data_IF_499286853372
#
_entry.id   IF_499286853372
#
_cell.length_a   1.000
_cell.length_b   1.000
_cell.length_c   1.000
_cell.angle_alpha   90.00
_cell.angle_beta   90.00
_cell.angle_gamma   90.00
#
_symmetry.space_group_name_H-M   'P 1'
#
loop_
_entity.id
_entity.type
_entity.pdbx_description
1 polymer ?
#
# COMPACT_ATOMS: atom_id res chain seq x y z
N UNK A 1 7.53 10.22 -2.65
CA UNK A 1 8.99 10.22 -2.61
C UNK A 1 9.55 10.58 -0.75
N UNK A 2 9.68 8.77 -0.29
CA UNK A 2 9.87 9.18 1.32
C UNK A 2 11.59 8.44 1.12
N UNK A 3 12.35 8.88 1.23
CA UNK A 3 13.87 8.37 1.03
C UNK A 3 14.28 8.62 1.97
N UNK A 4 14.01 9.24 2.90
CA UNK A 4 14.87 9.31 4.75
C UNK A 4 13.68 9.38 5.67
N UNK A 5 13.54 8.91 6.49
CA UNK A 5 12.72 8.90 7.99
C UNK A 5 12.17 10.17 8.01
N UNK A 6 12.90 11.92 7.55
CA UNK A 6 12.26 12.80 7.94
C UNK A 6 11.09 13.27 6.66
N UNK A 7 11.25 12.50 5.45
CA UNK A 7 10.06 12.78 4.57
C UNK A 7 9.04 11.90 4.64
N UNK A 8 9.06 10.89 5.21
CA UNK A 8 7.83 9.54 6.26
C UNK A 8 7.63 10.42 7.17
N UNK A 9 7.71 10.82 7.83
CA UNK A 9 7.08 11.62 8.59
C UNK A 9 6.35 13.05 8.42
N UNK A 10 7.21 13.60 7.38
CA UNK A 10 6.24 14.72 7.09
C UNK A 10 4.79 14.40 6.47
N UNK A 11 5.09 12.94 5.59
CA UNK A 11 3.83 12.39 4.71
C UNK A 11 3.09 12.23 5.87
N UNK A 12 3.33 11.12 6.52
CA UNK A 12 2.41 11.31 7.59
C UNK A 12 1.70 11.88 8.32
N UNK A 13 2.14 13.25 8.50
CA UNK A 13 1.92 14.01 9.23
C UNK A 13 0.43 14.64 8.43
N UNK A 14 0.96 15.14 7.30
CA UNK A 14 -0.26 15.93 6.14
C UNK A 14 -0.91 14.39 5.60
N UNK A 15 -0.62 13.05 5.88
CA UNK A 15 -2.07 12.27 6.04
C UNK A 15 -2.74 12.41 6.87
N UNK A 16 -2.45 12.43 8.35
CA UNK A 16 -2.63 12.30 9.37
C UNK A 16 -3.83 13.58 9.73
N UNK A 17 -3.34 15.14 8.78
CA UNK A 17 -4.45 15.75 8.93
C UNK A 17 -5.07 16.06 8.25
N UNK A 18 -4.80 15.27 6.67
CA UNK A 18 -6.01 14.92 5.94
C UNK A 18 -7.19 13.88 6.16
N UNK A 19 -6.58 12.98 7.08
CA UNK A 19 -7.46 12.41 7.30
C UNK A 19 -8.48 12.74 8.29
N UNK A 20 -8.03 13.49 9.65
CA UNK A 20 -8.72 14.28 10.28
C UNK A 20 -10.49 14.69 9.71
N UNK A 21 -9.78 15.64 8.53
CA UNK A 21 -10.02 16.84 7.87
C UNK A 21 -11.87 15.79 7.03
N UNK A 22 -10.84 14.75 6.04
CA UNK A 22 -12.19 13.60 5.56
C UNK A 22 -13.12 13.06 6.79
N UNK A 23 -12.66 12.92 7.78
CA UNK A 23 -13.55 12.72 9.12
C UNK A 23 -14.95 12.98 9.07
N UNK A 24 -14.22 15.12 9.19
CA UNK A 24 -14.56 15.60 9.92
C UNK A 24 -15.96 16.35 8.70
N UNK A 25 -15.60 16.07 7.43
CA UNK A 25 -16.09 15.95 6.41
C UNK A 25 -17.12 14.72 6.14
N UNK A 26 -17.30 13.82 6.75
CA UNK A 26 -18.02 12.55 6.71
C UNK A 26 -17.90 11.99 5.46
N UNK A 27 -16.73 11.79 4.78
CA UNK A 27 -16.04 11.55 3.24
C UNK A 27 -15.11 10.19 3.94
N UNK A 28 -16.19 8.93 4.46
CA UNK A 28 -15.22 8.31 5.29
C UNK A 28 -14.89 6.90 4.87
N UNK A 29 -15.12 6.94 3.46
CA UNK A 29 -14.34 6.16 2.31
C UNK A 29 -12.89 6.30 1.94
N UNK A 30 -12.70 7.92 1.67
CA UNK A 30 -11.73 8.49 1.37
C UNK A 30 -10.99 8.48 3.07
N UNK A 31 -11.53 8.72 3.69
CA UNK A 31 -10.98 9.05 4.68
C UNK A 31 -9.67 7.35 5.70
N UNK A 32 -10.83 6.36 5.20
CA UNK A 32 -10.33 5.24 5.38
C UNK A 32 -9.22 4.81 4.31
N UNK A 33 -9.12 4.75 3.33
CA UNK A 33 -7.83 5.06 2.74
C UNK A 33 -6.84 5.86 2.74
N UNK A 34 -7.10 7.59 3.31
CA UNK A 34 -5.97 8.29 3.58
C UNK A 34 -5.16 7.37 5.03
N UNK A 35 -6.39 7.35 5.89
CA UNK A 35 -5.41 6.45 7.50
C UNK A 35 -4.17 5.46 7.03
N UNK A 36 -4.97 4.27 5.78
CA UNK A 36 -4.19 3.73 5.60
C UNK A 36 -2.83 3.97 5.22
N UNK A 37 -2.89 4.95 3.94
CA UNK A 37 -1.71 5.38 3.26
C UNK A 37 -0.86 6.06 4.66
N UNK A 38 -1.35 6.69 5.59
CA UNK A 38 -0.41 7.48 6.42
C UNK A 38 0.08 6.11 7.55
N UNK A 39 -0.73 5.35 7.49
CA UNK A 39 0.07 3.95 8.89
C UNK A 39 1.24 3.59 7.66
N UNK A 40 1.61 3.58 6.52
CA UNK A 40 2.31 2.98 6.00
C UNK A 40 3.42 4.05 5.66
N UNK A 41 3.47 5.00 5.62
CA UNK A 41 4.21 6.22 5.94
C UNK A 41 4.94 6.16 7.30
N UNK A 42 3.97 5.88 8.27
CA UNK A 42 4.87 5.19 9.62
C UNK A 42 5.51 4.29 9.75
N UNK A 43 5.40 3.25 9.10
CA UNK A 43 5.90 2.04 8.96
C UNK A 43 7.34 2.43 7.81
N UNK A 44 7.24 2.71 7.26
CA UNK A 44 8.38 3.45 6.52
C UNK A 44 9.02 4.26 6.82
N UNK A 45 8.92 5.52 7.98
CA UNK A 45 9.41 5.92 8.89
C UNK A 45 10.56 4.50 9.82
N UNK A 46 9.70 3.84 10.36
CA UNK A 46 10.11 2.95 11.69
C UNK A 46 11.21 1.99 10.80
N UNK A 47 11.09 1.61 9.05
CA UNK A 47 11.72 0.90 8.80
C UNK A 47 13.29 1.66 8.47
N UNK A 48 13.05 2.83 8.49
CA UNK A 48 14.15 3.92 7.97
C UNK A 48 15.37 3.86 9.14
N UNK A 49 14.40 4.29 10.16
CA UNK A 49 14.74 3.84 11.64
C UNK A 49 15.84 2.78 11.83
N UNK A 50 15.18 1.68 11.48
CA UNK A 50 15.45 0.31 11.91
C UNK A 50 16.73 -0.25 11.55
N UNK A 51 16.93 0.28 10.27
CA UNK A 51 18.06 0.37 9.49
C UNK A 51 19.11 0.93 10.10
N UNK A 52 19.14 2.30 10.22
CA UNK A 52 20.22 3.33 10.69
C UNK A 52 20.53 2.85 12.09
N UNK A 53 19.74 2.64 13.23
CA UNK A 53 19.82 2.24 14.25
C UNK A 53 20.66 0.46 14.43
N UNK A 54 20.71 -0.08 12.91
CA UNK A 54 21.26 -1.35 13.15
C UNK A 54 19.77 -2.18 14.28
N UNK A 55 18.72 -1.62 14.47
CA UNK A 55 18.08 -2.49 15.15
C UNK A 55 17.37 -3.46 14.42
N UNK A 56 17.52 -5.15 14.30
CA UNK A 56 16.98 -5.99 13.73
C UNK A 56 15.94 -6.57 14.45
N UNK A 57 15.35 -6.04 15.09
CA UNK A 57 14.06 -6.64 15.92
C UNK A 57 12.90 -5.60 15.43
N UNK A 58 13.38 -4.54 15.44
CA UNK A 58 12.09 -3.01 14.64
C UNK A 58 12.28 -3.80 13.11
N UNK A 59 13.56 -4.12 12.63
CA UNK A 59 13.22 -4.10 11.49
C UNK A 59 12.08 -4.98 10.81
N UNK A 60 12.35 -6.29 11.26
CA UNK A 60 11.57 -7.54 11.68
C UNK A 60 10.17 -7.14 11.50
N UNK A 61 9.90 -6.69 12.65
CA UNK A 61 8.74 -6.49 12.98
C UNK A 61 7.86 -5.16 11.87
N UNK A 62 8.63 -4.06 11.60
CA UNK A 62 8.30 -2.96 10.89
C UNK A 62 8.34 -3.84 9.09
N UNK A 63 8.70 -4.74 8.72
CA UNK A 63 8.61 -5.56 7.66
C UNK A 63 7.52 -6.45 7.39
N UNK A 64 7.10 -6.85 8.95
CA UNK A 64 5.67 -7.49 8.65
C UNK A 64 4.82 -7.19 8.52
N UNK A 65 4.69 -5.78 9.50
CA UNK A 65 3.85 -5.10 8.94
C UNK A 65 3.65 -4.17 7.58
N UNK A 66 4.49 -3.49 7.13
CA UNK A 66 4.19 -3.61 5.75
C UNK A 66 4.07 -4.45 4.85
N UNK A 67 4.46 -5.89 5.01
CA UNK A 67 3.90 -6.81 3.90
C UNK A 67 2.28 -6.83 4.55
N UNK A 68 2.04 -7.06 5.59
CA UNK A 68 0.58 -7.48 6.04
C UNK A 68 -0.71 -6.50 5.65
N UNK A 69 0.01 -4.64 5.68
CA UNK A 69 -0.81 -3.89 5.02
C UNK A 69 -0.45 -3.68 4.02
N UNK A 70 0.31 -3.78 3.38
CA UNK A 70 0.60 -3.49 1.51
C UNK A 70 -0.28 -4.65 1.01
N UNK A 71 -0.62 -5.87 1.46
CA UNK A 71 -1.61 -6.97 0.84
C UNK A 71 -2.76 -6.48 1.06
N UNK A 72 -2.91 -6.05 2.55
CA UNK A 72 -4.39 -6.29 2.96
C UNK A 72 -5.42 -5.52 2.43
N UNK A 73 -4.95 -3.76 1.67
CA UNK A 73 -5.80 -3.18 1.20
C UNK A 73 -6.63 -3.32 0.14
N UNK A 74 -6.95 -4.59 -0.61
CA UNK A 74 -7.94 -4.57 -1.23
C UNK A 74 -9.52 -5.02 -0.24
N UNK A 75 -9.05 -5.51 0.64
CA UNK A 75 -9.85 -5.88 1.95
C UNK A 75 -10.39 -4.92 2.27
N UNK A 76 -9.81 -4.04 2.72
CA UNK A 76 -10.36 -2.57 3.15
C UNK A 76 -10.85 -1.75 2.68
N UNK A 77 -10.54 -1.88 1.01
CA UNK A 77 -11.16 -0.81 0.13
C UNK A 77 -12.52 -1.92 0.54
N UNK A 78 -12.84 -3.45 -0.01
CA UNK A 78 -14.31 -3.65 0.25
C UNK A 78 -15.09 -3.69 1.43
N UNK A 79 -14.19 -3.75 2.52
CA UNK A 79 -14.94 -3.60 3.91
C UNK A 79 -15.42 -1.93 3.71
N UNK A 80 -14.43 -0.95 3.36
CA UNK A 80 -15.26 0.76 3.39
C UNK A 80 -16.77 0.71 2.66
N UNK A 81 -16.34 0.32 0.79
CA UNK A 81 -16.99 0.01 -0.28
C UNK A 81 -18.79 -0.63 0.67
N UNK A 82 -18.96 -1.55 1.77
CA UNK A 82 -19.81 -2.47 1.80
C UNK A 82 -20.28 -1.36 3.08
N UNK A 83 -19.28 -0.34 3.52
CA UNK A 83 -19.85 0.08 5.12
C UNK A 83 -20.68 1.67 4.66
N UNK A 84 -19.93 2.49 3.35
CA UNK A 84 -20.94 3.52 2.95
C UNK A 84 -21.77 3.16 2.21
N UNK A 85 -22.97 3.08 2.53
CA UNK A 85 -24.27 2.59 2.04
C UNK A 85 -24.31 3.26 0.35
N UNK A 86 -24.61 2.92 -0.60
CA UNK A 86 -24.24 3.38 -2.28
C UNK A 86 -24.60 2.15 -3.16
N UNK A 87 -25.39 2.18 -3.10
CA UNK A 87 -26.10 0.65 -4.81
C UNK A 87 -24.92 0.52 -5.21
N UNK A 88 -24.14 -0.23 -4.83
CA UNK A 88 -23.45 -1.35 -5.12
C UNK A 88 -24.10 -2.50 -5.57
N UNK A 89 -24.02 -2.91 -6.95
CA UNK A 89 -25.08 -3.68 -7.61
C UNK A 89 -24.65 -5.34 -7.11
N UNK A 90 -25.09 -6.06 -5.41
CA UNK A 90 -24.56 -6.89 -5.04
C UNK A 90 -24.31 -7.96 -6.00
N UNK A 91 -25.45 -8.39 -6.78
CA UNK A 91 -25.88 -9.54 -7.76
C UNK A 91 -24.05 -9.64 -8.81
N UNK A 92 -23.49 -8.92 -8.85
CA UNK A 92 -21.91 -9.01 -8.87
C UNK A 92 -20.78 -9.51 -8.52
N UNK A 93 -20.87 -8.75 -7.23
CA UNK A 93 -19.79 -8.91 -6.47
C UNK A 93 -20.28 -10.43 -5.71
N UNK A 94 -21.51 -10.92 -5.38
CA UNK A 94 -21.64 -12.25 -4.94
C UNK A 94 -21.01 -13.64 -5.81
N UNK A 95 -21.01 -13.07 -7.35
CA UNK A 95 -20.24 -13.98 -7.90
C UNK A 95 -18.43 -14.37 -7.74
N UNK A 96 -18.19 -13.37 -7.02
CA UNK A 96 -16.10 -13.17 -7.02
C UNK A 96 -16.37 -13.07 -5.41
N UNK A 97 -17.39 -13.60 -4.41
CA UNK A 97 -17.15 -12.92 -2.86
C UNK A 97 -15.90 -14.40 -2.62
N UNK A 98 -16.29 -15.87 -3.00
CA UNK A 98 -15.50 -16.42 -2.78
C UNK A 98 -13.39 -16.21 -2.70
N UNK A 99 -13.47 -15.36 -4.15
CA UNK A 99 -12.43 -14.93 -4.18
C UNK A 99 -11.62 -14.25 -2.82
N UNK A 100 -12.13 -13.51 -2.14
CA UNK A 100 -11.74 -12.75 -0.68
C UNK A 100 -11.35 -14.02 0.16
N UNK A 101 -11.87 -15.18 0.89
CA UNK A 101 -11.57 -16.13 2.02
C UNK A 101 -10.58 -16.91 1.02
N UNK A 102 -10.29 -17.07 -0.56
CA UNK A 102 -9.09 -17.52 -0.99
C UNK A 102 -7.63 -16.44 -1.02
N UNK A 103 -7.85 -15.25 -0.85
CA UNK A 103 -7.18 -14.24 -0.42
C UNK A 103 -6.58 -14.29 0.39
N UNK A 104 -7.42 -14.28 1.54
CA UNK A 104 -7.12 -14.11 2.95
C UNK A 104 -6.29 -15.33 3.20
N UNK A 105 -6.90 -16.87 3.40
CA UNK A 105 -6.49 -18.09 3.03
C UNK A 105 -4.78 -17.75 2.75
N UNK A 106 -4.58 -17.40 1.29
CA UNK A 106 -3.49 -17.02 0.63
C UNK A 106 -2.79 -16.47 1.07
N UNK A 107 -2.97 -15.32 1.81
CA UNK A 107 -1.63 -14.30 2.52
C UNK A 107 -1.85 -14.80 3.91
N UNK A 108 -2.35 -15.74 4.45
CA UNK A 108 -1.78 -16.29 5.65
C UNK A 108 -0.95 -17.14 5.55
N UNK A 109 -1.09 -18.28 4.13
CA UNK A 109 -0.08 -19.36 4.20
C UNK A 109 1.59 -18.33 3.54
N UNK A 110 1.13 -17.75 2.57
CA UNK A 110 2.56 -16.85 2.30
C UNK A 110 3.17 -16.16 3.31
N UNK A 111 2.51 -15.61 4.65
CA UNK A 111 3.31 -14.86 5.39
C UNK A 111 4.19 -15.78 6.75
N UNK A 112 3.59 -17.37 6.75
CA UNK A 112 4.16 -18.60 7.44
C UNK A 112 5.20 -18.59 6.66
N UNK A 113 4.83 -18.70 5.56
CA UNK A 113 5.96 -19.71 4.71
C UNK A 113 7.30 -18.25 4.53
N UNK A 114 7.33 -17.02 4.18
CA UNK A 114 8.02 -15.86 4.68
C UNK A 114 8.85 -16.01 5.99
N UNK A 115 7.72 -16.26 7.06
CA UNK A 115 8.08 -16.33 8.44
C UNK A 115 9.03 -17.13 8.74
N UNK A 116 8.57 -19.10 7.88
CA UNK A 116 9.30 -20.02 8.35
C UNK A 116 10.95 -19.68 7.50
N UNK A 117 11.18 -18.93 6.71
CA UNK A 117 12.55 -18.46 5.84
C UNK A 117 12.91 -17.60 6.33
N UNK A 118 12.50 -16.77 7.67
CA UNK A 118 13.39 -15.66 8.10
C UNK A 118 13.46 -14.83 7.31
N UNK A 119 12.56 -14.34 6.31
CA UNK A 119 13.25 -12.96 4.86
C UNK A 119 12.57 -11.77 5.11
N UNK A 120 11.81 -12.05 6.45
CA UNK A 120 10.98 -10.44 6.60
C UNK A 120 11.93 -9.45 7.16
N UNK A 121 12.71 -9.08 5.93
CA UNK A 121 13.50 -7.64 6.61
C UNK A 121 13.66 -6.65 5.00
N UNK A 122 13.63 -5.57 6.02
CA UNK A 122 13.96 -4.52 4.79
C UNK A 122 15.39 -3.81 4.93
N UNK A 123 15.83 -3.66 3.60
CA UNK A 123 17.15 -3.16 3.63
C UNK A 123 17.20 -1.92 2.90
N UNK A 124 17.78 -1.11 2.66
CA UNK A 124 18.33 0.18 1.70
C UNK A 124 19.12 -0.66 0.37
N UNK A 125 18.04 -0.17 -0.65
CA UNK A 125 18.97 -0.59 -1.71
C UNK A 125 20.21 -0.87 -2.78
N UNK A 126 20.53 0.52 -2.41
CA UNK A 126 21.67 1.20 -2.45
C UNK A 126 22.92 0.97 -1.16
N UNK A 127 23.69 0.03 -0.76
CA UNK A 127 24.23 0.50 0.67
C UNK A 127 24.98 1.63 0.86
N UNK A 128 25.45 2.39 -0.14
CA UNK A 128 26.14 3.46 -0.32
C UNK A 128 24.89 4.81 -0.13
N UNK A 129 24.38 4.97 0.35
CA UNK A 129 23.42 5.98 0.46
C UNK A 129 23.21 7.33 1.53
N UNK A 130 23.22 8.35 1.01
CA UNK A 130 23.83 9.34 1.19
C UNK A 130 22.87 10.21 2.35
N UNK A 131 21.82 10.42 1.26
CA UNK A 131 20.71 11.14 1.36
C UNK A 131 19.30 10.60 0.76
N UNK A 132 19.08 9.79 -0.35
CA UNK A 132 17.86 9.54 -0.87
C UNK A 132 18.28 7.85 -0.95
N UNK A 133 17.73 7.35 0.09
CA UNK A 133 17.63 5.94 0.27
C UNK A 133 16.45 5.21 0.23
N UNK A 134 16.44 4.34 -0.72
CA UNK A 134 15.48 3.67 -1.00
C UNK A 134 15.00 2.37 -0.33
N UNK A 135 14.06 1.83 0.50
CA UNK A 135 14.18 0.80 0.79
C UNK A 135 13.90 -0.20 -0.05
N UNK A 136 13.95 -1.50 -0.34
CA UNK A 136 13.82 -2.40 -0.52
C UNK A 136 13.28 -3.51 0.47
N UNK A 137 11.71 -3.91 -0.38
CA UNK A 137 11.18 -4.66 0.33
C UNK A 137 11.45 -6.52 0.04
N UNK A 138 12.97 -7.14 0.76
CA UNK A 138 13.37 -8.11 0.21
C UNK A 138 12.54 -9.29 0.05
N UNK A 139 11.03 -9.71 1.03
CA UNK A 139 10.37 -10.28 1.17
C UNK A 139 9.78 -10.53 -0.24
N UNK A 140 8.77 -10.07 -0.63
CA UNK A 140 8.69 -9.90 -1.98
C UNK A 140 9.51 -10.59 -3.29
N UNK A 141 10.81 -10.27 -3.22
CA UNK A 141 11.83 -10.58 -4.03
C UNK A 141 11.69 -12.05 -3.71
N UNK A 142 11.88 -12.57 -2.49
CA UNK A 142 12.30 -14.02 -1.89
C UNK A 142 11.64 -15.23 -3.23
N UNK A 143 10.83 -15.52 -3.52
CA UNK A 143 9.89 -15.95 -3.72
C UNK A 143 8.39 -15.59 -4.81
N UNK A 144 9.18 -15.55 -6.31
CA UNK A 144 8.65 -14.71 -7.15
C UNK A 144 7.01 -15.17 -7.76
N UNK A 145 7.22 -16.40 -7.51
CA UNK A 145 5.57 -16.88 -8.09
C UNK A 145 4.55 -16.85 -6.87
N UNK A 146 4.91 -16.87 -5.59
CA UNK A 146 4.03 -16.56 -4.34
C UNK A 146 3.67 -14.60 -4.76
N UNK A 147 4.50 -14.03 -4.83
CA UNK A 147 4.45 -12.42 -5.16
C UNK A 147 3.38 -12.33 -6.34
N UNK A 148 3.62 -13.11 -7.42
CA UNK A 148 2.86 -12.93 -8.65
C UNK A 148 1.36 -13.35 -8.35
N UNK A 149 1.39 -14.47 -7.84
CA UNK A 149 0.04 -15.02 -7.24
C UNK A 149 -0.53 -13.87 -6.85
N UNK A 150 -0.18 -13.09 -5.81
CA UNK A 150 -0.42 -12.07 -4.62
C UNK A 150 -0.99 -11.11 -5.05
N UNK A 151 -1.01 -10.86 -6.83
CA UNK A 151 -0.70 -9.74 -7.18
C UNK A 151 -2.27 -10.17 -8.22
N UNK A 152 -2.13 -11.10 -8.64
CA UNK A 152 -3.32 -12.01 -9.34
C UNK A 152 -4.63 -11.84 -8.74
N UNK A 153 -4.45 -12.04 -6.74
CA UNK A 153 -5.32 -11.95 -6.29
C UNK A 153 -5.84 -10.46 -6.02
N UNK A 154 -4.79 -9.56 -5.82
CA UNK A 154 -4.94 -8.06 -5.55
C UNK A 154 -5.41 -7.18 -7.13
N UNK A 155 -5.39 -7.47 -7.38
CA UNK A 155 -5.73 -7.02 -9.13
C UNK A 155 -7.34 -7.81 -9.50
N UNK A 156 -7.73 -9.04 -9.34
CA UNK A 156 -8.88 -9.82 -9.54
C UNK A 156 -9.80 -9.29 -8.66
N UNK A 157 -9.21 -8.57 -7.17
CA UNK A 157 -10.21 -7.85 -6.06
C UNK A 157 -10.37 -6.99 -6.65
N UNK A 158 -9.41 -5.51 -6.83
CA UNK A 158 -9.75 -4.63 -7.19
C UNK A 158 -10.50 -4.49 -8.84
N UNK A 159 -10.65 -5.08 -9.91
CA UNK A 159 -11.04 -4.95 -11.16
C UNK A 159 -12.74 -5.67 -10.47
N UNK A 160 -12.88 -6.09 -9.46
CA UNK A 160 -14.48 -6.46 -9.67
C UNK A 160 -15.01 -4.73 -8.59
N UNK A 161 -14.38 -4.07 -8.18
CA UNK A 161 -14.59 -2.90 -7.30
C UNK A 161 -14.59 -1.70 -8.53
N UNK A 162 -14.42 -2.06 -9.24
CA UNK A 162 -13.52 -0.67 -10.57
C UNK A 162 -14.95 0.44 -10.90
N UNK A 163 -16.11 -0.02 -10.60
CA UNK A 163 -17.13 0.51 -11.78
C UNK A 163 -17.31 2.25 -10.99
N UNK A 164 -17.03 2.40 -9.75
CA UNK A 164 -18.04 3.63 -9.09
C UNK A 164 -17.00 4.80 -8.75
N UNK A 165 -15.98 4.75 -8.35
CA UNK A 165 -14.54 6.12 -8.13
C UNK A 165 -14.11 6.18 -8.52
N UNK A 166 -14.10 7.39 -9.34
CA UNK A 166 -12.27 8.02 -10.39
C UNK A 166 -11.33 8.09 -9.69
N UNK A 167 -11.60 8.68 -8.72
CA UNK A 167 -10.68 9.22 -7.64
C UNK A 167 -9.57 7.63 -6.81
N UNK A 168 -10.56 7.30 -6.63
CA UNK A 168 -10.09 5.29 -5.97
C UNK A 168 -9.30 4.89 -7.26
N UNK A 169 -9.74 4.93 -8.28
CA UNK A 169 -9.24 4.13 -9.68
C UNK A 169 -7.89 4.74 -9.92
N UNK A 170 -7.72 5.89 -10.06
CA UNK A 170 -6.52 6.31 -9.81
C UNK A 170 -5.36 5.95 -8.69
N UNK A 171 -5.92 5.74 -7.82
CA UNK A 171 -4.47 5.25 -6.36
C UNK A 171 -4.35 3.92 -7.04
N UNK A 172 -5.53 2.66 -7.63
CA UNK A 172 -5.49 1.57 -7.70
C UNK A 172 -4.42 1.28 -8.77
N UNK A 173 -4.93 2.07 -10.04
CA UNK A 173 -4.42 1.89 -11.16
C UNK A 173 -2.36 2.69 -11.28
N UNK A 174 -2.24 3.34 -10.65
CA UNK A 174 -0.76 3.91 -10.08
C UNK A 174 -0.43 2.65 -9.20
N UNK A 175 -1.05 2.15 -8.22
CA UNK A 175 -0.60 0.65 -7.71
C UNK A 175 -0.35 -0.30 -8.80
N UNK A 176 -1.35 -0.98 -9.91
CA UNK A 176 -1.36 -1.33 -10.65
C UNK A 176 -0.37 -1.05 -10.80
N UNK A 177 0.23 0.40 -11.91
CA UNK A 177 1.05 0.29 -12.85
C UNK A 177 2.57 0.07 -11.86
N UNK A 178 2.98 0.36 -10.98
CA UNK A 178 4.20 -0.04 -10.23
C UNK A 178 4.09 -1.58 -10.01
N UNK A 179 3.24 -2.04 -10.14
CA UNK A 179 3.27 -3.58 -10.39
C UNK A 179 3.53 -4.06 -11.56
N UNK A 180 2.43 -3.99 -12.65
CA UNK A 180 3.35 -4.36 -13.87
C UNK A 180 4.41 -4.14 -14.23
N UNK A 181 5.15 -2.71 -13.86
CA UNK A 181 6.41 -2.25 -13.68
C UNK A 181 7.46 -3.24 -13.67
N UNK A 182 7.10 -3.19 -12.51
CA UNK A 182 8.16 -4.26 -11.63
C UNK A 182 8.22 -5.72 -11.85
N UNK A 183 7.31 -6.03 -12.44
CA UNK A 183 7.27 -7.64 -13.41
C UNK A 183 7.97 -7.85 -14.52
N UNK A 184 7.78 -6.70 -15.42
CA UNK A 184 7.94 -6.83 -16.64
C UNK A 184 9.30 -5.89 -17.52
N UNK A 185 9.64 -4.96 -16.58
CA UNK A 185 11.02 -4.38 -16.74
C UNK A 185 12.17 -4.78 -16.52
N UNK A 186 12.46 -5.10 -15.14
CA UNK A 186 13.86 -5.47 -15.01
C UNK A 186 14.52 -6.52 -15.14
N UNK A 187 15.53 -6.15 -15.88
CA UNK A 187 16.81 -7.44 -15.94
C UNK A 187 17.70 -7.02 -14.32
N UNK A 188 17.74 -5.67 -13.76
CA UNK A 188 18.27 -5.24 -12.66
C UNK A 188 17.17 -5.21 -11.37
N UNK A 189 16.71 -5.93 -10.78
CA UNK A 189 15.30 -6.50 -9.63
C UNK A 189 15.94 -5.51 -8.62
N UNK A 190 16.66 -4.65 -8.61
CA UNK A 190 16.96 -3.48 -7.49
C UNK A 190 16.51 -2.37 -7.93
N UNK A 191 16.43 -1.68 -8.89
CA UNK A 191 16.09 -0.45 -9.04
C UNK A 191 14.39 -0.12 -9.27
N UNK A 192 13.76 -1.50 -9.40
CA UNK A 192 12.10 -1.33 -9.76
C UNK A 192 11.39 -1.68 -8.39
N UNK A 193 11.68 -2.44 -7.79
CA UNK A 193 11.18 -2.72 -6.15
C UNK A 193 11.44 -1.17 -5.42
N UNK A 194 12.00 -0.14 -5.76
CA UNK A 194 12.23 0.66 -5.12
C UNK A 194 11.29 1.74 -5.47
N UNK A 195 10.23 1.67 -6.43
CA UNK A 195 9.49 2.59 -7.49
C UNK A 195 8.18 2.49 -6.57
N UNK A 196 8.02 1.25 -6.11
CA UNK A 196 6.51 1.38 -5.23
C UNK A 196 6.43 2.19 -3.97
N UNK A 197 7.67 2.26 -2.63
CA UNK A 197 7.87 3.24 -1.46
C UNK A 197 7.44 4.68 -1.83
N UNK A 198 8.10 5.15 -3.59
CA UNK A 198 8.12 6.65 -3.79
C UNK A 198 6.33 6.68 -3.55
N UNK A 199 5.45 5.85 -4.25
CA UNK A 199 4.26 6.19 -4.45
C UNK A 199 3.25 5.99 -3.28
N UNK A 200 3.78 5.27 -2.31
CA UNK A 200 2.83 5.24 -1.16
C UNK A 200 2.77 6.80 -0.25
N UNK A 201 3.90 7.08 -0.75
CA UNK A 201 4.18 8.43 0.64
C UNK A 201 3.62 9.47 -0.70
N UNK A 202 3.94 9.37 -2.10
CA UNK A 202 3.23 10.22 -2.74
C UNK A 202 1.56 10.43 -2.34
N UNK A 203 1.19 9.06 -2.65
CA UNK A 203 -0.25 9.29 -2.40
C UNK A 203 -0.63 9.70 -1.10
N UNK A 204 -0.39 9.40 -0.08
CA UNK A 204 -0.60 10.09 1.65
C UNK A 204 -0.32 11.39 1.30
N UNK A 205 0.78 11.94 0.77
CA UNK A 205 0.59 13.62 0.67
C UNK A 205 -0.18 14.20 -0.43
N UNK A 206 -0.66 13.54 -1.38
CA UNK A 206 -1.39 14.13 -2.59
C UNK A 206 -2.87 13.86 -2.70
N UNK A 207 -3.16 12.45 -2.16
CA UNK A 207 -4.78 11.99 -2.15
C UNK A 207 -5.74 12.44 -1.41
N UNK A 208 -5.44 12.59 -0.32
CA UNK A 208 -6.21 13.47 0.95
C UNK A 208 -6.38 14.77 0.48
N UNK A 209 -5.46 15.63 0.30
CA UNK A 209 -5.75 17.25 0.07
C UNK A 209 -6.76 17.55 -1.29
N UNK A 210 -6.30 16.04 -2.38
CA UNK A 210 -7.32 16.34 -3.44
C UNK A 210 -8.99 15.83 -3.45
N UNK A 211 -8.56 14.72 -2.35
CA UNK A 211 -9.89 14.41 -2.02
C UNK A 211 -11.00 15.84 -1.67
N UNK A 212 -10.40 16.64 -0.62
CA UNK A 212 -10.43 17.84 0.24
C UNK A 212 -10.96 19.03 -1.13
N UNK A 213 -10.20 19.21 -1.87
CA UNK A 213 -10.32 20.56 -3.00
C UNK A 213 -11.73 19.84 -4.09
N UNK A 214 -11.76 18.54 -3.86
CA UNK A 214 -12.64 18.22 -5.14
C UNK A 214 -14.12 18.36 -4.19
N UNK A 215 -14.24 18.15 -3.28
CA UNK A 215 -15.48 18.33 -2.30
C UNK A 215 -15.84 19.93 -2.30
N UNK A 216 -14.73 20.48 -2.41
CA UNK A 216 -15.10 22.69 -2.02
C UNK A 216 -15.60 22.76 -3.64
N UNK A 217 -15.47 21.57 -4.80
CA UNK A 217 -15.68 21.94 -6.00
C UNK A 217 -14.77 22.86 -6.54
N UNK A 218 -13.45 22.56 -6.58
CA UNK A 218 -11.98 23.23 -7.32
C UNK A 218 -11.81 22.49 -8.66
N UNK A 219 -12.18 21.77 -8.75
CA UNK A 219 -12.14 20.53 -10.09
C UNK A 219 -13.49 20.92 -10.92
N UNK A 220 -14.81 21.69 -10.58
CA UNK A 220 -15.41 21.99 -11.46
C UNK A 220 -15.66 23.00 -12.12
#
# INVERSE_FOLDING_TARGET
MCFNPTASLIAFSIGITSWIILVYLKLYNSSIIVMYLSIMQLLEYFAHVSIINKDNDTNIITSKLIFVFALIQPLLYYISTLLTKGNYNFKNANKYLFLLPCYVLFLVIFYFYLNSKQVFKTTYLNNTCDNICRLSWDFFGYNKIFTIIAFIFYLSICLIFWKKYALVYYAHVLILISVIYTLFLSRDIKILVSIFGSIWCFLAVTYGPLVILDHFGYFK
#
